data_IF_646852321810
#
_entry.id   IF_646852321810
#
_cell.length_a   1.000
_cell.length_b   1.000
_cell.length_c   1.000
_cell.angle_alpha   90.00
_cell.angle_beta   90.00
_cell.angle_gamma   90.00
#
_symmetry.space_group_name_H-M   'P 1'
#
loop_
_entity.id
_entity.type
_entity.pdbx_description
1 polymer ?
#
# COMPACT_ATOMS: atom_id res chain seq x y z
N UNK A 1 -18.85 7.87 -0.62
CA UNK A 1 -17.46 8.30 -0.27
C UNK A 1 -16.13 7.67 -1.12
N UNK A 2 -15.88 8.49 -2.27
CA UNK A 2 -14.64 7.65 -2.66
C UNK A 2 -13.35 8.49 -1.47
N UNK A 3 -12.86 7.66 -0.56
CA UNK A 3 -11.64 8.29 -0.17
C UNK A 3 -10.37 7.93 -1.21
N UNK A 4 -9.64 9.13 -1.39
CA UNK A 4 -8.79 9.30 -2.22
C UNK A 4 -7.82 8.97 -1.69
N UNK A 5 -7.07 7.45 -1.50
CA UNK A 5 -5.96 7.06 -0.90
C UNK A 5 -4.51 7.83 -0.96
N UNK A 6 -4.83 9.31 -0.48
CA UNK A 6 -3.82 10.19 -0.88
C UNK A 6 -3.39 11.24 0.19
N UNK A 7 -3.72 10.76 1.61
CA UNK A 7 -3.26 11.06 2.70
C UNK A 7 -2.24 10.81 3.18
N UNK A 8 -0.98 11.92 3.34
CA UNK A 8 0.06 11.51 3.82
C UNK A 8 0.09 11.09 5.54
N UNK A 9 -0.53 10.12 5.47
CA UNK A 9 -0.74 9.65 6.87
C UNK A 9 0.18 8.70 7.27
N UNK A 10 0.14 8.07 8.41
CA UNK A 10 1.27 7.16 8.84
C UNK A 10 0.46 6.01 8.94
N UNK A 11 -0.73 5.55 8.59
CA UNK A 11 -1.73 4.67 8.77
C UNK A 11 -0.88 3.03 8.06
N UNK A 12 -1.46 2.22 8.22
CA UNK A 12 -1.39 1.10 7.28
C UNK A 12 -1.72 1.31 5.90
N UNK A 13 -2.91 1.85 5.63
CA UNK A 13 -3.39 2.41 4.29
C UNK A 13 -3.13 3.69 3.56
N UNK A 14 -1.96 4.07 4.43
CA UNK A 14 -1.94 5.65 3.31
C UNK A 14 -0.22 5.46 2.69
N UNK A 15 -0.67 5.88 1.68
CA UNK A 15 0.55 5.41 0.87
C UNK A 15 1.35 6.75 0.94
N UNK A 16 2.78 6.61 0.48
CA UNK A 16 3.21 8.08 0.64
C UNK A 16 4.46 7.74 -0.49
N UNK A 17 4.35 8.94 -1.59
CA UNK A 17 5.36 8.70 -2.75
C UNK A 17 5.69 6.93 -3.25
N UNK A 18 4.89 6.34 -3.36
CA UNK A 18 4.93 5.07 -4.26
C UNK A 18 5.37 4.90 -5.42
N UNK A 19 6.45 4.19 -5.87
CA UNK A 19 7.24 3.90 -6.81
C UNK A 19 6.76 2.87 -7.80
N UNK A 20 6.03 1.91 -7.24
CA UNK A 20 5.90 0.93 -8.22
C UNK A 20 4.23 0.12 -7.49
N UNK A 21 3.89 -0.70 -7.85
CA UNK A 21 2.75 -2.02 -8.15
C UNK A 21 2.92 -3.13 -8.70
N UNK A 22 2.90 -4.33 -8.56
CA UNK A 22 2.76 -5.38 -8.95
C UNK A 22 1.36 -6.34 -8.25
N UNK A 23 0.88 -7.49 -8.97
CA UNK A 23 -0.13 -8.50 -8.86
C UNK A 23 0.69 -9.49 -9.00
N UNK A 24 -0.29 -10.69 -7.43
CA UNK A 24 0.03 -11.78 -7.83
C UNK A 24 -0.86 -12.14 -8.68
N UNK A 25 -0.87 -13.91 -8.69
CA UNK A 25 -1.98 -14.44 -9.39
C UNK A 25 -3.22 -14.59 -8.99
N UNK A 26 -3.30 -14.08 -7.44
CA UNK A 26 -4.99 -14.31 -6.88
C UNK A 26 -5.36 -12.89 -7.22
N UNK A 27 -4.74 -12.09 -7.84
CA UNK A 27 -5.01 -10.57 -7.66
C UNK A 27 -4.60 -9.56 -6.77
N UNK A 28 -3.97 -10.10 -5.56
CA UNK A 28 -3.30 -8.85 -4.20
C UNK A 28 -2.18 -8.14 -4.83
N UNK A 29 -1.93 -7.19 -4.12
CA UNK A 29 -1.52 -5.98 -4.75
C UNK A 29 -0.32 -5.86 -4.08
N UNK A 30 0.66 -5.49 -4.48
CA UNK A 30 2.03 -4.89 -3.45
C UNK A 30 2.46 -3.96 -4.14
N UNK A 31 2.96 -2.58 -3.23
CA UNK A 31 3.12 -1.31 -3.57
C UNK A 31 4.69 -1.16 -2.72
N UNK A 32 5.07 -0.77 -3.48
CA UNK A 32 6.71 -0.43 -3.29
C UNK A 32 6.35 1.61 -2.83
N UNK A 33 6.06 1.50 -1.12
CA UNK A 33 5.58 2.98 -0.67
C UNK A 33 7.42 3.77 -0.01
N UNK A 34 7.74 4.11 -1.30
CA UNK A 34 9.34 4.55 -1.11
C UNK A 34 9.36 5.51 -0.19
N UNK A 35 8.59 6.94 -0.02
CA UNK A 35 9.11 7.36 1.19
C UNK A 35 9.00 7.17 2.52
N UNK A 36 8.24 6.17 2.74
CA UNK A 36 7.59 5.34 3.81
C UNK A 36 8.59 4.15 4.58
N UNK A 37 9.66 4.32 3.19
CA UNK A 37 10.46 2.79 3.47
C UNK A 37 9.55 1.93 3.74
N UNK A 38 8.96 1.39 3.21
CA UNK A 38 7.99 0.27 3.64
C UNK A 38 7.17 -0.54 2.14
N UNK A 39 7.02 -1.94 2.13
CA UNK A 39 6.01 -2.76 0.79
C UNK A 39 4.74 -2.98 1.64
N UNK A 40 3.85 -2.01 0.91
CA UNK A 40 1.95 -2.35 1.37
C UNK A 40 1.77 -3.85 0.58
N UNK A 41 1.04 -4.46 1.26
CA UNK A 41 0.08 -5.53 0.87
C UNK A 41 -1.78 -5.32 0.95
N UNK A 42 -1.87 -6.10 -0.39
CA UNK A 42 -3.35 -5.65 -0.26
C UNK A 42 -4.01 -7.03 -0.50
N UNK A 43 -5.02 -7.17 -0.46
CA UNK A 43 -6.26 -8.17 -0.96
C UNK A 43 -6.58 -7.80 -2.06
N UNK A 44 -7.00 -8.84 -2.84
CA UNK A 44 -7.97 -8.45 -3.97
C UNK A 44 -9.20 -8.09 -3.51
N UNK A 45 -9.58 -6.40 -4.11
CA UNK A 45 -10.98 -5.88 -3.36
C UNK A 45 -10.89 -5.39 -2.09
N UNK A 46 -9.37 -5.29 -1.10
CA UNK A 46 -9.37 -5.04 -0.36
C UNK A 46 -9.31 -3.06 -0.02
N UNK A 47 -9.78 -2.61 1.15
CA UNK A 47 -9.98 -1.13 0.91
C UNK A 47 -8.54 -0.70 2.12
N UNK A 48 -7.83 -1.72 2.63
CA UNK A 48 -6.70 -1.32 3.37
C UNK A 48 -5.61 -2.50 2.92
N UNK A 49 -4.36 -1.67 3.32
CA UNK A 49 -3.01 -2.23 3.34
C UNK A 49 -2.30 -2.77 4.93
N UNK A 50 -1.65 -3.84 4.52
CA UNK A 50 -0.36 -4.37 5.36
C UNK A 50 0.65 -4.07 5.42
N UNK A 51 1.90 -3.71 6.04
CA UNK A 51 3.26 -3.31 5.95
C UNK A 51 3.41 -5.55 5.91
N UNK A 52 4.14 -5.61 4.85
CA UNK A 52 4.75 -6.92 5.05
C UNK A 52 6.07 -6.87 4.80
N UNK A 53 6.92 -5.43 4.63
CA UNK A 53 8.47 -5.16 4.35
C UNK A 53 8.67 -3.91 4.71
N UNK A 54 9.88 -3.61 5.54
CA UNK A 54 10.38 -2.53 6.12
C UNK A 54 10.42 -1.71 7.16
N UNK A 55 10.37 -0.54 7.69
CA UNK A 55 9.95 0.35 8.50
C UNK A 55 8.85 0.67 8.96
N UNK A 56 8.07 0.60 10.15
CA UNK A 56 6.62 0.76 11.14
C UNK A 56 6.69 2.39 11.05
#
# INVERSE_FOLDING_TARGET
AGQTAGGSGSGSSDLFRPSSVTFDQSGNMYIADSNNHRVQFWLNNASSGTTVAGIT
#
